data_IF_712958928500
#
_entry.id   IF_712958928500
#
_cell.length_a   1.000
_cell.length_b   1.000
_cell.length_c   1.000
_cell.angle_alpha   90.00
_cell.angle_beta   90.00
_cell.angle_gamma   90.00
#
_symmetry.space_group_name_H-M   'P 1'
#
loop_
_entity.id
_entity.type
_entity.pdbx_description
1 polymer ?
#
# COMPACT_ATOMS: atom_id res chain seq x y z
N UNK A 1 6.76 0.29 -4.19
CA UNK A 1 7.84 -0.59 -3.14
C UNK A 1 7.48 -1.79 -2.86
N UNK A 2 8.63 -2.38 -1.75
CA UNK A 2 8.39 -3.42 -1.32
C UNK A 2 7.52 -3.79 -0.34
N UNK A 3 6.67 -4.71 0.46
CA UNK A 3 5.84 -4.26 1.33
C UNK A 3 6.34 -4.07 2.88
N UNK A 4 7.68 -4.73 2.87
CA UNK A 4 8.06 -3.83 4.29
C UNK A 4 8.31 -2.43 3.98
N UNK A 5 8.98 -1.47 3.43
CA UNK A 5 9.09 -0.74 2.76
C UNK A 5 7.76 0.46 3.41
N UNK A 6 6.72 -0.35 2.74
CA UNK A 6 4.87 -0.12 2.96
C UNK A 6 5.13 0.02 4.18
N UNK A 7 4.77 -1.00 4.84
CA UNK A 7 5.01 -1.35 6.20
C UNK A 7 5.49 0.15 7.22
N UNK A 8 6.73 0.05 6.90
CA UNK A 8 8.01 1.29 7.19
C UNK A 8 7.90 2.09 7.35
N UNK A 9 7.58 2.80 6.54
CA UNK A 9 6.83 4.36 6.07
C UNK A 9 5.41 4.62 6.32
N UNK A 10 4.52 3.98 6.27
CA UNK A 10 3.14 4.33 6.79
C UNK A 10 3.29 4.36 8.27
N UNK A 11 4.05 3.45 9.30
CA UNK A 11 4.31 3.60 10.69
C UNK A 11 4.93 5.14 10.70
N UNK A 12 6.21 5.00 9.93
CA UNK A 12 6.71 6.12 10.48
C UNK A 12 5.68 7.55 10.34
N UNK A 13 5.01 7.54 9.20
CA UNK A 13 4.16 9.08 9.09
C UNK A 13 3.25 8.63 10.09
N UNK A 14 3.00 8.03 10.33
CA UNK A 14 1.43 7.74 11.56
C UNK A 14 1.80 8.19 12.93
N UNK A 15 3.45 7.74 13.23
CA UNK A 15 3.80 8.22 14.44
C UNK A 15 4.11 9.47 14.43
N UNK A 16 4.57 10.04 13.23
CA UNK A 16 4.72 11.93 13.23
C UNK A 16 3.80 12.05 13.26
N UNK A 17 2.35 11.61 12.41
CA UNK A 17 1.64 12.82 12.86
C UNK A 17 0.97 12.63 14.49
N UNK A 18 0.97 11.46 15.29
CA UNK A 18 0.83 10.96 16.92
C UNK A 18 1.75 12.51 17.24
N UNK A 19 2.72 12.48 16.85
CA UNK A 19 4.07 13.09 17.73
C UNK A 19 3.58 14.81 17.73
N UNK A 20 2.96 15.02 16.24
CA UNK A 20 2.90 16.47 15.84
C UNK A 20 1.31 16.77 16.76
N UNK A 21 0.70 16.08 17.33
CA UNK A 21 -0.70 15.85 17.31
C UNK A 21 -0.63 16.07 19.00
N UNK A 22 0.78 15.40 19.52
CA UNK A 22 1.08 15.29 21.01
C UNK A 22 -0.42 13.91 21.72
N UNK A 23 -0.49 13.19 20.30
CA UNK A 23 -1.50 12.38 20.63
C UNK A 23 -0.92 11.08 21.41
N UNK A 24 -2.15 10.53 22.31
CA UNK A 24 -1.15 9.05 23.08
C UNK A 24 -0.89 7.86 21.68
N UNK A 25 0.14 7.11 22.19
CA UNK A 25 0.34 6.08 21.11
C UNK A 25 -1.01 4.71 21.63
N UNK A 26 -1.86 4.68 20.58
CA UNK A 26 -2.62 3.19 20.46
C UNK A 26 -1.58 2.20 20.03
N UNK A 27 -0.89 1.02 20.56
CA UNK A 27 -0.29 0.29 20.19
C UNK A 27 -1.20 -0.76 18.94
N UNK A 28 -2.83 -0.57 19.69
CA UNK A 28 -3.48 -1.57 19.00
C UNK A 28 -3.90 -0.66 16.90
N UNK A 29 -3.60 0.47 17.59
CA UNK A 29 -4.05 1.09 16.04
C UNK A 29 -2.65 0.76 15.45
N UNK A 30 -1.34 0.72 15.52
CA UNK A 30 -0.42 0.35 14.43
C UNK A 30 -1.05 -1.16 13.66
N UNK A 31 -1.75 -1.97 14.11
CA UNK A 31 -2.46 -3.36 13.07
C UNK A 31 -3.03 -2.54 11.78
N UNK A 32 -3.88 -1.61 12.32
CA UNK A 32 -4.88 -1.73 11.08
C UNK A 32 -3.77 -0.73 10.29
N UNK A 33 -3.13 0.30 10.92
CA UNK A 33 -1.95 0.73 9.83
C UNK A 33 -1.31 -0.29 9.19
N UNK A 34 -0.83 -1.37 9.65
CA UNK A 34 0.08 -2.27 8.67
C UNK A 34 -0.89 -3.02 8.23
N UNK A 35 -1.83 -3.41 8.55
CA UNK A 35 -2.65 -4.60 7.18
C UNK A 35 -3.54 -3.33 6.16
N UNK A 36 -3.74 -1.67 6.02
CA UNK A 36 -3.84 -0.56 5.41
C UNK A 36 -2.57 -0.32 4.60
N UNK A 37 -1.41 -0.55 4.84
CA UNK A 37 -0.30 -0.60 4.32
C UNK A 37 0.25 -1.69 3.41
N UNK A 38 -0.43 -3.03 3.68
CA UNK A 38 0.17 -3.95 3.18
C UNK A 38 -1.18 -4.65 1.67
N UNK A 39 -2.51 -4.41 2.59
CA UNK A 39 -3.67 -4.92 2.12
C UNK A 39 -3.46 -4.67 -0.03
N UNK A 40 -3.26 -3.41 -0.55
CA UNK A 40 -2.85 -3.50 -1.75
C UNK A 40 -2.33 -4.45 -2.36
N UNK A 41 -0.85 -4.92 -1.95
CA UNK A 41 -0.06 -5.60 -2.18
C UNK A 41 -0.32 -6.81 -2.40
N UNK A 42 -1.10 -7.82 -1.59
CA UNK A 42 -1.86 -9.18 -1.79
C UNK A 42 -2.15 -9.60 -2.93
N UNK A 43 -2.69 -8.47 -4.14
CA UNK A 43 -2.99 -8.70 -5.37
C UNK A 43 -1.91 -8.76 -6.39
N UNK A 44 -0.44 -9.40 -6.06
CA UNK A 44 0.52 -9.53 -6.59
C UNK A 44 0.70 -10.89 -6.61
N UNK A 45 1.01 -11.54 -7.89
CA UNK A 45 0.85 -13.05 -8.19
C UNK A 45 2.33 -13.10 -7.49
N UNK A 46 2.64 -13.88 -6.39
CA UNK A 46 3.85 -14.46 -6.10
C UNK A 46 5.04 -14.94 -7.76
N UNK A 47 5.72 -14.06 -7.82
CA UNK A 47 6.98 -14.02 -8.98
C UNK A 47 7.03 -15.71 -9.24
N UNK A 48 6.73 -15.94 -10.62
CA UNK A 48 7.31 -17.19 -11.44
C UNK A 48 8.86 -17.08 -11.42
N UNK A 49 9.45 -16.15 -10.73
CA UNK A 49 11.21 -16.33 -10.64
C UNK A 49 11.37 -17.54 -9.77
N UNK A 50 10.48 -18.52 -9.88
CA UNK A 50 10.78 -20.16 -9.67
C UNK A 50 10.80 -20.80 -10.17
N UNK A 51 10.61 -20.92 -12.01
CA UNK A 51 10.47 -21.84 -12.86
C UNK A 51 11.02 -21.23 -14.37
N UNK A 52 12.10 -21.65 -14.20
CA UNK A 52 13.22 -21.24 -15.73
C UNK A 52 13.11 -22.66 -16.51
N UNK A 53 10.98 -22.72 -17.05
CA UNK A 53 11.27 -23.37 -18.17
C UNK A 53 9.87 -22.86 -19.46
N UNK A 54 10.51 -22.96 -20.51
CA UNK A 54 9.87 -22.28 -21.82
C UNK A 54 8.36 -22.65 -22.02
N UNK A 55 7.95 -23.42 -20.90
CA UNK A 55 6.92 -24.02 -20.90
C UNK A 55 5.32 -23.28 -20.59
N UNK A 56 5.23 -22.60 -19.51
CA UNK A 56 4.69 -21.81 -18.81
C UNK A 56 4.10 -20.52 -19.59
N UNK A 57 4.32 -19.93 -20.91
CA UNK A 57 4.15 -18.68 -21.57
C UNK A 57 2.53 -18.78 -21.93
N UNK A 58 1.93 -19.62 -22.17
CA UNK A 58 0.12 -19.97 -22.17
C UNK A 58 -0.54 -19.20 -21.13
N UNK A 59 -0.02 -19.74 -20.08
CA UNK A 59 -1.10 -19.58 -18.83
C UNK A 59 0.06 -18.12 -18.28
N UNK A 60 1.17 -17.37 -18.38
CA UNK A 60 1.21 -16.10 -18.14
C UNK A 60 0.33 -15.04 -18.68
N UNK A 61 -0.57 -15.67 -19.87
CA UNK A 61 -1.04 -14.20 -20.30
C UNK A 61 -2.56 -14.07 -20.03
N UNK A 62 -2.64 -15.08 -18.93
CA UNK A 62 -4.06 -15.20 -17.87
C UNK A 62 -3.82 -14.59 -16.74
N UNK A 63 -2.49 -14.60 -16.13
CA UNK A 63 -1.85 -14.60 -15.18
C UNK A 63 -1.90 -12.61 -15.02
N UNK A 64 -1.33 -12.73 -16.59
CA UNK A 64 -1.08 -11.02 -16.70
C UNK A 64 -2.35 -10.00 -17.08
N UNK A 65 -3.86 -10.58 -17.01
CA UNK A 65 -4.66 -10.64 -17.67
C UNK A 65 -5.54 -9.92 -15.52
N UNK A 66 -4.83 -10.72 -15.00
CA UNK A 66 -5.94 -10.44 -13.72
C UNK A 66 -5.34 -9.45 -13.02
N UNK A 67 -3.81 -9.41 -13.01
CA UNK A 67 -2.50 -8.21 -13.10
C UNK A 67 -2.91 -6.90 -13.10
N UNK A 68 -4.05 -6.53 -14.47
CA UNK A 68 -4.48 -5.59 -15.35
C UNK A 68 -5.07 -4.95 -13.98
N UNK A 69 -5.97 -5.56 -13.08
CA UNK A 69 -6.43 -4.83 -11.78
C UNK A 69 -5.63 -4.19 -11.03
N UNK A 70 -4.11 -3.94 -11.12
CA UNK A 70 -3.65 -3.38 -10.48
C UNK A 70 -3.79 -1.85 -10.30
N UNK A 71 -4.60 -1.50 -11.08
CA UNK A 71 -4.88 -0.51 -11.43
C UNK A 71 -6.11 -0.08 -9.85
N UNK A 72 -6.99 -1.13 -9.72
CA UNK A 72 -8.11 -1.05 -9.32
C UNK A 72 -7.94 -0.48 -7.65
N UNK A 73 -7.13 -1.37 -7.51
CA UNK A 73 -6.76 -1.89 -5.34
C UNK A 73 -5.53 -1.05 -5.18
N UNK A 74 -5.00 -0.48 -6.18
CA UNK A 74 -4.24 1.23 -6.50
C UNK A 74 -4.93 2.18 -6.42
N UNK A 75 -6.21 2.61 -5.78
CA UNK A 75 -7.06 3.55 -6.41
C UNK A 75 -7.66 4.05 -4.99
N UNK A 76 -7.41 5.50 -4.59
CA UNK A 76 -8.22 6.19 -3.32
C UNK A 76 -9.82 5.37 -3.11
N UNK A 77 -10.10 5.16 -4.38
CA UNK A 77 -12.11 4.54 -4.42
C UNK A 77 -11.21 3.39 -3.63
N UNK A 78 -11.16 2.34 -4.08
CA UNK A 78 -10.79 1.08 -3.09
C UNK A 78 -10.24 1.14 -1.74
N UNK A 79 -9.38 2.46 -1.40
CA UNK A 79 -9.25 2.77 0.06
C UNK A 79 -10.81 2.75 0.52
N UNK A 80 -11.31 4.10 0.10
CA UNK A 80 -12.30 4.17 0.72
C UNK A 80 -13.75 2.96 0.94
N UNK A 81 -13.50 2.30 -0.09
CA UNK A 81 -14.61 1.63 -0.05
C UNK A 81 -14.45 0.34 1.00
N UNK A 82 -13.24 -0.21 0.66
CA UNK A 82 -12.67 -1.51 1.76
C UNK A 82 -12.73 -0.52 3.30
N UNK A 83 -12.23 0.58 3.36
CA UNK A 83 -12.47 0.76 4.92
C UNK A 83 -13.76 1.34 5.53
N UNK A 84 -14.60 2.14 4.20
CA UNK A 84 -15.99 2.00 4.82
C UNK A 84 -16.54 0.57 5.24
N UNK A 85 -16.39 -0.38 3.99
CA UNK A 85 -16.82 -2.03 4.46
C UNK A 85 -16.51 -2.14 6.27
N UNK A 86 -15.90 -2.06 6.20
CA UNK A 86 -15.22 -2.44 7.41
C UNK A 86 -15.30 -1.68 8.58
N UNK A 87 -16.45 -0.04 8.72
CA UNK A 87 -17.01 0.30 9.56
C UNK A 87 -18.13 -0.39 10.24
N UNK A 88 -19.26 -0.74 9.64
CA UNK A 88 -20.04 -2.06 10.47
C UNK A 88 -19.43 -2.82 11.05
N UNK A 89 -18.59 -3.36 11.16
CA UNK A 89 -17.96 -4.69 11.36
C UNK A 89 -17.25 -4.03 12.67
N UNK A 90 -16.33 -2.78 12.68
CA UNK A 90 -16.02 -2.07 13.96
C UNK A 90 -17.07 -1.86 15.18
N UNK A 91 -18.66 -1.15 14.66
CA UNK A 91 -19.22 -0.90 15.22
C UNK A 91 -19.94 -1.99 16.29
N UNK A 92 -20.23 -2.94 15.26
CA UNK A 92 -21.00 -4.55 15.56
C UNK A 92 -20.16 -4.60 16.86
N UNK A 93 -18.78 -4.43 16.81
CA UNK A 93 -17.68 -5.49 17.98
C UNK A 93 -17.50 -3.91 18.61
N UNK A 94 -18.01 -3.14 18.50
CA UNK A 94 -17.95 -1.78 19.81
C UNK A 94 -16.46 -1.71 19.83
N UNK A 95 -15.46 -1.70 18.46
CA UNK A 95 -13.84 -1.21 18.40
C UNK A 95 -14.48 0.18 18.26
N UNK A 96 -12.92 0.94 18.70
CA UNK A 96 -12.88 2.32 17.97
C UNK A 96 -12.65 2.59 16.84
N UNK A 97 -13.61 3.31 16.01
CA UNK A 97 -13.50 4.46 14.79
C UNK A 97 -12.20 4.36 14.81
N UNK A 98 -11.45 4.60 15.38
CA UNK A 98 -10.11 5.19 14.64
C UNK A 98 -9.34 4.38 14.00
N UNK A 99 -9.60 2.94 14.45
CA UNK A 99 -8.96 1.48 13.30
C UNK A 99 -9.38 1.75 12.28
N UNK A 100 -10.46 2.39 11.93
CA UNK A 100 -10.78 2.41 10.25
C UNK A 100 -10.28 3.59 9.97
N UNK A 101 -10.17 4.83 10.53
CA UNK A 101 -9.10 6.43 10.47
C UNK A 101 -7.50 5.60 10.33
N UNK A 102 -6.96 4.86 11.35
CA UNK A 102 -5.84 4.25 11.06
C UNK A 102 -5.41 2.97 9.65
N UNK A 103 -6.55 2.34 9.32
CA UNK A 103 -6.47 1.53 8.13
C UNK A 103 -6.45 2.01 7.23
N UNK A 104 -7.31 3.44 6.66
CA UNK A 104 -7.50 4.64 5.69
C UNK A 104 -6.14 4.79 5.31
N UNK A 105 -5.18 5.52 6.62
CA UNK A 105 -4.00 5.92 6.38
C UNK A 105 -3.01 5.30 6.04
N UNK A 106 -3.01 4.03 6.63
CA UNK A 106 -1.83 3.02 5.89
C UNK A 106 -2.13 2.70 4.35
N UNK A 107 -3.36 2.44 4.08
CA UNK A 107 -3.71 2.26 2.90
C UNK A 107 -3.07 3.70 1.76
N UNK A 108 -3.61 4.83 2.40
CA UNK A 108 -3.21 5.77 1.19
C UNK A 108 -2.00 5.95 1.42
N UNK A 109 -0.69 5.80 2.41
CA UNK A 109 0.38 5.67 2.82
C UNK A 109 1.34 4.93 1.69
N UNK A 110 0.27 3.73 1.33
CA UNK A 110 0.70 2.98 0.45
C UNK A 110 0.70 3.27 -1.01
N UNK A 111 -0.44 4.05 -1.70
CA UNK A 111 -0.47 4.67 -2.80
C UNK A 111 0.24 5.49 -3.03
N UNK A 112 0.54 6.24 -2.05
CA UNK A 112 1.66 7.81 -1.67
C UNK A 112 3.09 6.88 -2.16
N UNK A 113 3.42 6.12 -1.47
CA UNK A 113 4.56 5.50 -1.65
C UNK A 113 5.07 5.37 -3.07
N UNK A 114 4.30 4.58 -4.16
CA UNK A 114 3.80 3.99 -4.60
C UNK A 114 4.23 5.11 -6.00
N UNK A 115 3.43 6.41 -5.76
CA UNK A 115 3.74 7.49 -6.28
C UNK A 115 5.10 7.86 -6.54
N UNK A 116 5.92 7.42 -5.40
CA UNK A 116 7.60 8.07 -5.80
C UNK A 116 8.36 6.84 -6.60
N UNK A 117 7.61 6.10 -6.99
CA UNK A 117 8.81 4.91 -7.56
C UNK A 117 8.54 4.95 -9.25
N UNK A 118 9.57 4.61 -9.82
CA UNK A 118 9.59 4.10 -11.07
C UNK A 118 8.28 3.89 -12.18
N UNK A 119 7.80 2.83 -11.07
CA UNK A 119 6.25 2.16 -11.87
C UNK A 119 5.01 3.58 -12.06
N UNK A 120 4.96 4.37 -10.58
CA UNK A 120 4.19 5.39 -10.15
C UNK A 120 3.26 4.58 -9.81
N UNK A 121 1.98 5.49 -10.03
CA UNK A 121 0.23 4.61 -9.42
C UNK A 121 -0.55 5.60 -10.06
N UNK A 122 -1.78 4.76 -9.92
CA UNK A 122 -3.15 5.58 -11.00
C UNK A 122 -4.54 5.77 -9.98
N UNK A 123 -4.22 6.93 -8.85
CA UNK A 123 -5.08 6.47 -7.86
C UNK A 123 -6.33 6.89 -8.01
N UNK A 124 -6.55 7.35 -9.80
CA UNK A 124 -7.79 7.69 -9.30
C UNK A 124 -8.44 6.57 -10.40
N UNK A 125 -8.17 5.20 -10.66
CA UNK A 125 -9.07 4.05 -11.02
C UNK A 125 -10.11 3.60 -10.17
N UNK A 126 -11.45 3.34 -11.43
CA UNK A 126 -11.48 3.13 -12.50
C UNK A 126 -11.93 4.65 -12.90
N UNK A 127 -12.18 5.42 -12.75
CA UNK A 127 -12.56 7.38 -13.32
C UNK A 127 -11.49 7.72 -13.98
N UNK A 128 -9.85 7.22 -13.43
CA UNK A 128 -9.25 7.77 -15.16
C UNK A 128 -8.26 7.18 -14.80
N UNK A 129 -7.58 7.10 -15.87
CA UNK A 129 -6.14 6.09 -16.16
C UNK A 129 -5.04 6.86 -15.91
N UNK A 130 -4.79 8.09 -15.36
CA UNK A 130 -3.68 9.73 -15.02
C UNK A 130 -2.88 8.39 -13.82
N UNK A 131 -1.46 8.59 -14.50
CA UNK A 131 -0.41 7.91 -13.94
C UNK A 131 0.11 9.05 -13.30
N UNK A 132 0.43 8.59 -11.44
CA UNK A 132 0.43 9.76 -10.41
C UNK A 132 2.08 9.85 -10.63
N UNK A 133 2.83 10.22 -10.63
CA UNK A 133 4.47 10.06 -10.19
C UNK A 133 4.97 11.59 -9.55
N UNK A 134 5.16 11.29 -7.91
CA UNK A 134 5.61 12.55 -7.32
C UNK A 134 6.42 13.51 -7.43
N UNK A 135 7.66 12.41 -7.40
CA UNK A 135 9.52 12.55 -7.47
C UNK A 135 9.63 13.19 -9.19
N UNK A 136 11.20 14.07 -9.00
CA UNK A 136 11.61 14.45 -10.31
C UNK A 136 11.85 13.56 -10.64
N UNK A 137 13.13 12.53 -9.51
CA UNK A 137 13.16 11.61 -9.59
C UNK A 137 13.12 10.83 -8.97
N UNK A 138 12.33 9.20 -9.45
CA UNK A 138 11.69 8.41 -9.42
C UNK A 138 12.19 7.24 -8.60
N UNK A 139 11.98 6.69 -7.56
CA UNK A 139 13.34 5.75 -6.66
C UNK A 139 12.59 4.02 -7.93
N UNK A 140 13.96 3.38 -8.06
CA UNK A 140 13.67 2.08 -8.23
C UNK A 140 13.29 0.95 -7.19
N UNK A 141 12.25 0.19 -7.47
CA UNK A 141 11.79 -1.07 -6.28
C UNK A 141 13.05 -1.80 -6.19
N UNK A 142 13.63 -1.81 -5.27
CA UNK A 142 14.91 -2.66 -4.76
C UNK A 142 16.35 -1.81 -4.81
N UNK A 143 16.28 -0.57 -5.32
CA UNK A 143 16.94 0.14 -5.60
C UNK A 143 18.07 0.80 -4.35
N UNK A 144 19.19 1.44 -4.75
CA UNK A 144 20.12 1.66 -3.84
C UNK A 144 18.98 3.00 -2.56
N UNK A 145 18.26 3.74 -3.27
CA UNK A 145 17.43 5.00 -2.82
C UNK A 145 16.78 4.07 -1.61
N UNK A 146 15.62 3.34 -1.90
CA UNK A 146 14.92 2.57 -1.28
C UNK A 146 15.29 1.79 -0.03
N UNK A 147 16.48 1.45 -0.19
CA UNK A 147 17.09 0.39 0.96
C UNK A 147 17.41 1.67 2.12
N UNK A 148 18.24 2.70 1.71
CA UNK A 148 18.29 4.04 2.48
C UNK A 148 17.31 4.18 2.87
N UNK A 149 16.44 4.72 2.74
CA UNK A 149 15.14 4.99 3.01
C UNK A 149 14.50 4.11 3.82
N UNK A 150 14.74 2.44 3.98
CA UNK A 150 14.24 1.60 4.73
C UNK A 150 14.53 1.43 5.49
N UNK A 151 16.49 1.90 5.82
CA UNK A 151 17.23 1.83 6.88
C UNK A 151 16.74 2.65 8.01
N UNK A 152 16.81 4.24 7.07
CA UNK A 152 16.23 5.16 7.90
C UNK A 152 15.33 5.30 8.48
N UNK A 153 14.36 4.66 8.08
CA UNK A 153 12.89 4.50 8.87
C UNK A 153 12.84 3.49 9.87
N UNK A 154 13.57 2.74 9.95
CA UNK A 154 13.75 2.04 10.92
C UNK A 154 15.17 2.22 12.32
N UNK A 155 15.44 3.29 11.84
CA UNK A 155 16.27 3.85 13.14
C UNK A 155 15.72 4.28 13.89
#
# INVERSE_FOLDING_TARGET
MRGRTHVAFALAMWMAILIARRAALDLVALLPVCLGALLPDIDHPVSPASTSTRMTQSVSSLVTRVTAHRGATHSILAACILTASAVPFLVFYNAKLVFAVAFLFGYLSHIFADSMTVSGVRPFMPLSNLRVRVLPRPMSTGGRAERVLLKFLLL
#
